data_IF_629052616098
#
_entry.id   IF_629052616098
#
_cell.length_a   1.000
_cell.length_b   1.000
_cell.length_c   1.000
_cell.angle_alpha   90.00
_cell.angle_beta   90.00
_cell.angle_gamma   90.00
#
_symmetry.space_group_name_H-M   'P 1'
#
loop_
_entity.id
_entity.type
_entity.pdbx_description
1 polymer ?
#
# COMPACT_ATOMS: atom_id res chain seq x y z
N UNK A 1 0.36 40.77 5.45
CA UNK A 1 0.08 39.25 4.76
C UNK A 1 1.12 37.88 5.38
N UNK A 2 0.29 36.90 5.84
CA UNK A 2 0.73 35.59 6.09
C UNK A 2 1.47 35.10 4.75
N UNK A 3 3.05 34.88 4.66
CA UNK A 3 3.95 34.13 3.96
C UNK A 3 3.23 32.83 4.19
N UNK A 4 2.96 31.66 3.14
CA UNK A 4 2.52 30.95 2.65
C UNK A 4 4.03 30.36 2.96
N UNK A 5 4.60 29.56 3.85
CA UNK A 5 5.99 29.00 3.48
C UNK A 5 5.79 28.04 2.54
N UNK A 6 7.19 27.57 2.10
CA UNK A 6 7.05 26.26 1.35
C UNK A 6 6.81 25.53 1.46
N UNK A 7 5.66 24.70 0.98
CA UNK A 7 5.82 23.03 1.06
C UNK A 7 6.83 22.59 1.43
N UNK A 8 7.00 22.08 2.52
CA UNK A 8 8.33 21.06 2.49
C UNK A 8 8.38 19.94 1.87
N UNK A 9 9.16 19.18 1.63
CA UNK A 9 9.60 18.22 0.91
C UNK A 9 8.50 17.05 1.34
N UNK A 10 8.47 16.91 2.53
CA UNK A 10 7.35 15.92 3.23
C UNK A 10 6.07 15.88 2.64
N UNK A 11 5.80 17.45 3.06
CA UNK A 11 4.55 18.04 2.59
C UNK A 11 4.22 17.80 1.39
N UNK A 12 4.95 17.36 0.49
CA UNK A 12 4.62 17.22 -1.09
C UNK A 12 4.26 15.84 -1.29
N UNK A 13 5.27 14.91 -0.37
CA UNK A 13 5.11 12.88 -0.39
C UNK A 13 3.79 13.07 0.24
N UNK A 14 3.21 13.85 1.05
CA UNK A 14 2.21 13.43 1.64
C UNK A 14 0.83 13.93 1.25
N UNK A 15 1.34 14.91 -0.01
CA UNK A 15 -0.36 15.44 -1.01
C UNK A 15 0.10 14.26 -2.32
N UNK A 16 0.77 14.33 -2.68
CA UNK A 16 0.85 13.04 -3.57
C UNK A 16 0.36 11.68 -3.13
N UNK A 17 0.45 11.08 -2.00
CA UNK A 17 -0.08 10.09 -1.54
C UNK A 17 -1.36 10.15 -1.35
N UNK A 18 -2.06 11.33 -0.83
CA UNK A 18 -3.32 11.42 -0.44
C UNK A 18 -4.19 11.59 -1.92
N UNK A 19 -3.67 12.03 -2.94
CA UNK A 19 -3.67 12.17 -4.60
C UNK A 19 -3.97 10.94 -5.08
N UNK A 20 -2.85 10.07 -5.21
CA UNK A 20 -3.02 8.83 -5.16
C UNK A 20 -3.80 8.20 -4.96
N UNK A 21 -4.46 7.83 -3.09
CA UNK A 21 -5.38 6.90 -2.71
C UNK A 21 -6.61 7.41 -3.38
N UNK A 22 -6.65 8.47 -3.27
CA UNK A 22 -8.49 9.21 -3.95
C UNK A 22 -8.51 8.48 -5.42
N UNK A 23 -7.34 8.77 -6.41
CA UNK A 23 -7.65 7.99 -7.48
C UNK A 23 -8.03 7.08 -7.81
N UNK A 24 -7.56 5.76 -6.48
CA UNK A 24 -7.60 4.55 -6.69
C UNK A 24 -9.06 3.88 -6.10
N UNK A 25 -9.07 5.32 -5.26
CA UNK A 25 -10.44 4.83 -4.45
C UNK A 25 -11.90 5.15 -5.43
N UNK A 26 -11.85 6.52 -6.22
CA UNK A 26 -12.52 6.68 -7.62
C UNK A 26 -12.66 5.45 -8.30
N UNK A 27 -11.02 5.35 -9.00
CA UNK A 27 -11.45 3.63 -9.57
C UNK A 27 -12.06 2.63 -9.56
N UNK A 28 -12.09 2.18 -8.18
CA UNK A 28 -12.68 1.05 -7.47
C UNK A 28 -13.73 1.34 -6.54
N UNK A 29 -14.14 2.35 -7.09
CA UNK A 29 -15.24 3.19 -5.87
C UNK A 29 -15.63 2.43 -4.54
N UNK A 30 -14.55 2.32 -4.23
CA UNK A 30 -14.14 2.11 -2.89
C UNK A 30 -14.17 3.42 -2.06
N UNK A 31 -14.43 3.05 -0.59
CA UNK A 31 -14.79 4.18 0.45
C UNK A 31 -13.25 4.31 1.35
N UNK A 32 -13.46 5.35 1.73
CA UNK A 32 -11.74 5.48 2.36
C UNK A 32 -11.73 4.33 3.51
N UNK A 33 -13.00 3.68 4.03
CA UNK A 33 -12.73 2.74 5.17
C UNK A 33 -12.64 1.25 4.54
N UNK A 34 -12.88 1.01 3.17
CA UNK A 34 -12.42 0.11 1.87
C UNK A 34 -11.34 -0.04 2.25
N UNK A 35 -11.01 0.65 1.34
CA UNK A 35 -9.15 1.10 1.23
C UNK A 35 -8.71 1.02 2.37
N UNK A 36 -8.45 1.13 3.26
CA UNK A 36 -8.09 1.09 5.33
C UNK A 36 -7.84 -0.02 5.50
N UNK A 37 -9.16 -0.63 5.52
CA UNK A 37 -9.28 -2.47 5.69
C UNK A 37 -8.72 -2.82 5.35
N UNK A 38 -8.24 -2.90 4.04
CA UNK A 38 -7.99 -3.79 2.74
C UNK A 38 -6.39 -3.45 3.08
N UNK A 39 -5.40 -2.25 3.00
CA UNK A 39 -4.37 -2.18 3.35
C UNK A 39 -4.00 -2.98 4.77
N UNK A 40 -4.46 -2.60 5.75
CA UNK A 40 -4.72 -3.48 7.04
C UNK A 40 -4.95 -4.82 7.11
N UNK A 41 -5.89 -5.24 6.81
CA UNK A 41 -5.85 -6.52 6.30
C UNK A 41 -4.63 -7.51 6.09
N UNK A 42 -3.95 -7.03 4.54
CA UNK A 42 -2.76 -7.46 3.85
C UNK A 42 -1.86 -7.36 4.85
N UNK A 43 -1.54 -5.76 5.86
CA UNK A 43 -0.30 -6.30 6.32
C UNK A 43 -0.62 -7.25 7.87
N UNK A 44 -1.70 -7.54 8.40
CA UNK A 44 -1.83 -8.53 9.03
C UNK A 44 -1.70 -9.60 8.70
N UNK A 45 -2.36 -10.35 7.79
CA UNK A 45 -2.08 -11.72 7.47
C UNK A 45 -0.50 -11.62 6.91
N UNK A 46 0.53 -10.81 6.62
CA UNK A 46 1.39 -10.96 6.10
C UNK A 46 2.43 -10.99 7.48
N UNK A 47 2.33 -10.34 8.78
CA UNK A 47 3.21 -10.26 9.75
C UNK A 47 2.79 -11.87 10.42
N UNK A 48 1.82 -12.09 10.01
CA UNK A 48 1.16 -13.62 11.20
C UNK A 48 1.83 -14.65 10.45
N UNK A 49 1.55 -14.64 8.89
CA UNK A 49 1.99 -15.52 7.77
C UNK A 49 3.64 -15.78 8.48
N UNK A 50 4.45 -14.38 8.53
CA UNK A 50 5.76 -15.04 8.71
C UNK A 50 6.20 -15.49 10.18
N UNK A 51 5.29 -14.83 11.13
CA UNK A 51 5.51 -15.21 12.37
C UNK A 51 4.54 -16.08 13.24
N UNK A 52 4.33 -17.34 12.41
CA UNK A 52 3.60 -18.18 12.86
C UNK A 52 3.98 -18.95 14.26
N UNK A 53 3.79 -19.03 15.06
CA UNK A 53 4.40 -19.76 16.41
C UNK A 53 5.66 -18.58 16.83
N UNK A 54 5.88 -17.41 16.77
CA UNK A 54 6.30 -16.56 17.46
C UNK A 54 5.95 -15.47 17.89
N UNK A 55 4.99 -15.32 18.98
CA UNK A 55 4.23 -14.87 19.13
C UNK A 55 4.81 -13.18 20.00
N UNK A 56 6.07 -13.15 20.32
CA UNK A 56 6.96 -12.27 20.96
C UNK A 56 7.82 -11.36 19.67
N UNK A 57 7.87 -11.82 18.65
CA UNK A 57 8.25 -11.34 17.33
C UNK A 57 7.11 -10.29 16.40
N UNK A 58 5.98 -11.54 16.55
CA UNK A 58 4.62 -10.94 15.88
C UNK A 58 4.26 -9.28 16.42
N UNK A 59 3.99 -9.49 17.62
CA UNK A 59 4.06 -8.41 18.51
C UNK A 59 4.55 -7.04 18.44
N UNK A 60 5.97 -7.34 18.31
CA UNK A 60 6.77 -6.07 17.91
C UNK A 60 7.98 -5.81 16.68
N UNK A 61 7.01 -6.66 15.61
CA UNK A 61 7.12 -5.67 14.13
C UNK A 61 5.23 -5.08 13.90
N UNK A 62 4.04 -5.96 14.32
CA UNK A 62 2.96 -5.27 13.97
C UNK A 62 2.84 -3.93 14.81
N UNK A 63 3.13 -3.74 16.04
CA UNK A 63 3.39 -2.50 16.25
C UNK A 63 4.52 -1.65 16.58
N UNK A 64 5.51 -2.21 14.98
CA UNK A 64 6.86 -1.36 15.84
C UNK A 64 6.37 0.33 14.44
N UNK A 65 6.64 1.31 14.79
CA UNK A 65 6.13 2.53 13.90
C UNK A 65 7.48 2.52 12.64
N UNK A 66 8.57 2.01 12.73
CA UNK A 66 9.61 1.42 11.51
C UNK A 66 9.14 0.95 10.82
N UNK A 67 8.63 -0.58 11.17
CA UNK A 67 7.90 -1.59 10.11
C UNK A 67 6.77 -1.18 9.21
N UNK A 68 5.90 -0.20 9.91
CA UNK A 68 4.64 0.30 9.79
C UNK A 68 4.90 1.63 8.66
N UNK A 69 6.09 2.30 8.88
CA UNK A 69 6.38 3.33 8.07
C UNK A 69 7.25 2.09 6.80
N UNK A 70 7.53 1.14 7.07
CA UNK A 70 8.09 0.25 5.39
C UNK A 70 6.70 0.06 4.90
N UNK A 71 5.97 -0.26 5.38
CA UNK A 71 4.51 -0.79 5.02
C UNK A 71 3.69 -0.18 4.17
N UNK A 72 4.10 0.76 4.95
CA UNK A 72 3.07 2.18 3.95
C UNK A 72 3.83 2.72 2.90
N UNK A 73 5.52 2.64 2.69
CA UNK A 73 6.20 2.89 1.77
C UNK A 73 5.90 1.99 0.47
N UNK A 74 5.98 0.77 0.93
CA UNK A 74 5.73 -0.23 -0.14
C UNK A 74 4.20 -0.30 -0.88
N UNK A 75 3.41 -0.08 -0.32
CA UNK A 75 2.22 -0.02 -0.17
C UNK A 75 1.72 1.43 -1.41
N UNK A 76 2.34 2.61 -0.86
CA UNK A 76 2.51 3.56 -1.98
C UNK A 76 3.07 3.47 -2.99
N UNK A 77 4.14 2.73 -3.12
CA UNK A 77 4.80 2.60 -4.50
C UNK A 77 3.89 1.88 -5.59
N UNK A 78 3.09 0.94 -5.04
CA UNK A 78 2.26 -0.41 -5.63
C UNK A 78 1.00 0.10 -6.08
N UNK A 79 0.37 1.05 -5.17
CA UNK A 79 -0.79 2.02 -5.77
C UNK A 79 -0.45 3.08 -6.87
N UNK A 80 1.43 4.00 -7.11
CA UNK A 80 1.49 4.20 -7.97
C UNK A 80 1.90 3.24 -9.43
N UNK A 81 2.57 1.82 -8.99
CA UNK A 81 2.49 0.71 -10.34
C UNK A 81 1.30 0.73 -10.90
N UNK A 82 -0.11 0.53 -9.85
CA UNK A 82 -0.82 0.44 -10.22
C UNK A 82 -1.96 1.47 -11.09
N UNK A 83 -1.96 2.36 -10.50
CA UNK A 83 -2.54 3.88 -11.53
C UNK A 83 -1.37 3.94 -12.50
N UNK A 84 0.17 3.66 -13.04
CA UNK A 84 0.61 3.33 -14.16
C UNK A 84 0.09 2.70 -15.37
N UNK A 85 -0.27 1.42 -14.82
CA UNK A 85 -1.31 0.38 -15.34
C UNK A 85 -2.05 0.83 -15.76
N UNK A 86 -3.27 1.55 -14.83
CA UNK A 86 -4.85 2.08 -15.20
C UNK A 86 -4.22 2.89 -16.51
N UNK A 87 -3.50 3.94 -16.32
CA UNK A 87 -3.29 4.65 -17.52
C UNK A 87 -3.16 4.06 -18.45
N UNK A 88 -3.23 3.05 -18.96
CA UNK A 88 -3.56 1.57 -20.28
C UNK A 88 -4.56 1.87 -21.03
N UNK A 89 -5.75 2.30 -19.96
CA UNK A 89 -7.16 1.91 -20.42
C UNK A 89 -7.76 3.26 -20.76
N UNK A 90 -8.08 2.44 -22.25
CA UNK A 90 -8.66 3.75 -22.68
C UNK A 90 -9.68 4.55 -23.00
N UNK A 91 -10.24 4.43 -21.56
CA UNK A 91 -11.92 5.04 -21.32
C UNK A 91 -12.33 5.08 -19.75
N UNK A 92 -12.50 6.52 -19.62
CA UNK A 92 -12.33 6.71 -18.62
C UNK A 92 -14.51 7.29 -18.41
N UNK A 93 -14.97 7.14 -17.25
CA UNK A 93 -15.73 5.86 -16.55
C UNK A 93 -15.31 4.35 -17.29
N UNK A 94 -14.50 3.40 -16.50
CA UNK A 94 -14.19 2.18 -17.16
C UNK A 94 -15.70 1.33 -17.05
N UNK A 95 -15.79 0.78 -17.65
CA UNK A 95 -16.88 0.13 -17.65
C UNK A 95 -17.18 -1.72 -16.42
N UNK A 96 -17.73 -2.13 -16.35
CA UNK A 96 -17.79 -3.10 -15.40
C UNK A 96 -16.72 -4.12 -15.16
N UNK A 97 -16.98 -4.55 -16.28
CA UNK A 97 -15.53 -5.92 -16.82
C UNK A 97 -14.13 -5.50 -16.68
N UNK A 98 -14.22 -3.99 -16.92
CA UNK A 98 -12.97 -3.15 -16.88
C UNK A 98 -12.34 -3.49 -15.24
N UNK A 99 -13.46 -2.27 -14.41
CA UNK A 99 -13.38 -2.07 -13.38
C UNK A 99 -13.48 -3.54 -12.14
N UNK A 100 -13.76 -4.99 -12.46
CA UNK A 100 -13.23 -6.15 -12.13
C UNK A 100 -12.52 -6.63 -11.85
N UNK A 101 -11.52 -6.48 -13.50
CA UNK A 101 -10.30 -6.47 -13.67
C UNK A 101 -9.73 -5.66 -13.02
N UNK A 102 -9.45 -4.53 -13.19
CA UNK A 102 -8.29 -3.59 -12.21
C UNK A 102 -8.65 -3.50 -10.56
N UNK A 103 -10.27 -4.01 -9.91
CA UNK A 103 -10.22 -4.51 -8.57
C UNK A 103 -9.41 -5.97 -8.39
N UNK A 104 -9.66 -6.86 -9.21
CA UNK A 104 -8.70 -7.73 -9.14
C UNK A 104 -7.25 -7.80 -9.57
N UNK A 105 -6.60 -7.09 -10.39
CA UNK A 105 -5.52 -6.73 -10.55
C UNK A 105 -4.49 -5.59 -9.28
N UNK A 106 -5.14 -5.11 -8.88
CA UNK A 106 -4.87 -4.05 -7.46
C UNK A 106 -4.73 -4.73 -6.30
N UNK A 107 -5.77 -6.04 -6.17
CA UNK A 107 -5.98 -7.05 -5.12
C UNK A 107 -4.83 -7.86 -5.09
N UNK A 108 -4.42 -8.56 -6.40
CA UNK A 108 -3.28 -9.55 -6.55
C UNK A 108 -1.92 -8.39 -6.15
N UNK A 109 -2.03 -7.64 -6.71
CA UNK A 109 -0.79 -6.43 -6.30
C UNK A 109 -0.36 -6.50 -5.31
N UNK A 110 -1.52 -6.29 -4.17
CA UNK A 110 -1.18 -6.03 -2.80
C UNK A 110 -1.33 -6.97 -2.47
N UNK A 111 -1.57 -8.56 -2.37
CA UNK A 111 -1.78 -9.69 -1.66
C UNK A 111 -0.31 -9.85 -0.63
N UNK A 112 -0.61 -9.94 0.43
CA UNK A 112 0.34 -10.52 1.41
C UNK A 112 0.98 -11.66 0.76
N UNK A 113 0.24 -12.47 0.00
CA UNK A 113 0.99 -13.90 -0.67
C UNK A 113 1.74 -13.69 -1.95
N UNK A 114 1.74 -12.39 -2.86
CA UNK A 114 2.27 -11.79 -3.55
C UNK A 114 3.44 -11.84 -2.97
N UNK A 115 3.80 -10.75 -1.97
CA UNK A 115 4.70 -10.09 -1.19
C UNK A 115 5.83 -11.44 -0.80
N UNK A 116 5.20 -12.38 -0.01
CA UNK A 116 5.66 -13.47 0.41
C UNK A 116 7.41 -14.16 -0.61
N UNK A 117 6.30 -13.71 -1.84
CA UNK A 117 6.56 -14.44 -3.35
C UNK A 117 7.76 -13.36 -3.91
N UNK A 118 7.84 -12.27 -3.22
CA UNK A 118 8.27 -11.29 -4.38
C UNK A 118 9.53 -11.11 -3.50
N UNK A 119 10.54 -11.51 -4.07
CA UNK A 119 12.57 -11.44 -3.47
C UNK A 119 12.58 -10.14 -3.22
N UNK A 120 12.45 -9.17 -4.22
CA UNK A 120 13.11 -7.59 -3.74
C UNK A 120 12.61 -7.14 -2.04
N UNK A 121 11.20 -7.18 -2.31
CA UNK A 121 10.61 -7.16 -1.07
C UNK A 121 10.89 -7.36 0.02
N UNK A 122 11.11 -9.03 0.30
CA UNK A 122 11.51 -10.32 0.83
C UNK A 122 12.84 -9.45 1.31
N UNK A 123 14.10 -9.70 0.93
CA UNK A 123 15.08 -8.67 0.66
C UNK A 123 15.21 -7.77 1.69
N UNK A 124 14.30 -6.42 1.59
CA UNK A 124 14.41 -5.35 2.16
C UNK A 124 13.33 -5.67 3.48
N UNK A 125 12.78 -6.40 3.14
CA UNK A 125 11.83 -7.01 4.52
C UNK A 125 13.01 -7.27 5.80
N UNK A 126 13.93 -8.20 5.75
CA UNK A 126 14.96 -8.88 6.10
C UNK A 126 15.66 -7.41 6.64
N UNK A 127 16.35 -6.90 5.93
CA UNK A 127 16.80 -5.51 6.00
C UNK A 127 16.32 -4.63 7.11
N UNK A 128 15.06 -4.18 7.17
CA UNK A 128 14.12 -3.49 8.58
C UNK A 128 14.03 -4.54 9.61
N UNK A 129 13.92 -5.71 9.74
CA UNK A 129 13.64 -6.96 10.92
C UNK A 129 15.37 -6.15 11.68
N UNK A 130 16.12 -5.93 11.02
CA UNK A 130 17.45 -5.97 11.50
C UNK A 130 17.42 -4.36 12.66
N UNK A 131 16.57 -3.56 12.14
CA UNK A 131 16.35 -2.00 13.00
C UNK A 131 15.35 -2.14 14.14
N UNK A 132 14.54 -3.23 14.34
CA UNK A 132 13.30 -3.43 15.07
C UNK A 132 14.28 -4.03 16.29
#
# INVERSE_FOLDING_TARGET
MKTLSPKSHIGKVRKASKDQKQEIQDLLMWSDDAYCRFQFREYCHFVETLTTGWLKVREQILYSPVFRGFWNNEWNARDREFLEFTDSFSKYPLDQQERVYCMTEYMLLHSHKALLEDDEFMMRYYQILKLL
#
